data_IF_668596014918
#
_entry.id   IF_668596014918
#
_cell.length_a   1.000
_cell.length_b   1.000
_cell.length_c   1.000
_cell.angle_alpha   90.00
_cell.angle_beta   90.00
_cell.angle_gamma   90.00
#
_symmetry.space_group_name_H-M   'P 1'
#
loop_
_entity.id
_entity.type
_entity.pdbx_description
1 polymer ?
#
# COMPACT_ATOMS: atom_id res chain seq x y z
N UNK A 1 125.71 -62.66 94.30
CA UNK A 1 124.80 -63.89 94.87
C UNK A 1 123.35 -63.66 95.00
N UNK A 2 122.48 -64.23 94.05
CA UNK A 2 120.80 -64.07 93.96
C UNK A 2 120.25 -64.83 94.78
N UNK A 3 119.39 -64.45 95.55
CA UNK A 3 117.99 -65.23 96.33
C UNK A 3 116.25 -64.68 95.41
N UNK A 4 116.21 -65.61 94.63
CA UNK A 4 115.21 -65.61 93.65
C UNK A 4 113.81 -64.98 94.58
N UNK A 5 112.75 -64.19 94.02
CA UNK A 5 111.16 -64.25 94.44
C UNK A 5 110.75 -65.20 94.40
N UNK A 6 109.59 -65.32 95.56
CA UNK A 6 109.06 -66.77 95.49
C UNK A 6 107.16 -66.64 95.77
N UNK A 7 106.79 -65.30 95.48
CA UNK A 7 105.78 -64.90 96.36
C UNK A 7 104.98 -64.45 94.86
N UNK A 8 105.10 -64.15 93.80
CA UNK A 8 104.62 -63.96 92.82
C UNK A 8 103.85 -64.95 91.80
N UNK A 9 103.84 -66.11 91.73
CA UNK A 9 103.49 -66.75 90.78
C UNK A 9 102.21 -67.45 91.63
N UNK A 10 101.89 -67.45 92.42
CA UNK A 10 100.13 -68.03 92.80
C UNK A 10 99.52 -66.78 92.60
N UNK A 11 99.89 -65.94 93.33
CA UNK A 11 98.99 -64.59 92.56
C UNK A 11 98.22 -64.94 91.07
N UNK A 12 99.16 -65.03 89.95
CA UNK A 12 99.24 -65.12 88.75
C UNK A 12 98.37 -66.27 88.48
N UNK A 13 98.93 -66.95 89.06
CA UNK A 13 97.69 -68.46 88.95
C UNK A 13 96.41 -68.41 89.46
N UNK A 14 96.04 -67.67 90.43
CA UNK A 14 94.80 -67.28 90.72
C UNK A 14 93.89 -66.50 90.15
N UNK A 15 95.03 -65.64 89.29
CA UNK A 15 94.45 -64.50 88.60
C UNK A 15 94.06 -65.28 86.98
N UNK A 16 94.84 -65.98 86.75
CA UNK A 16 94.55 -66.92 85.31
C UNK A 16 93.76 -67.86 85.47
N UNK A 17 92.92 -68.41 86.34
CA UNK A 17 92.68 -69.27 86.74
C UNK A 17 90.63 -68.59 87.02
N UNK A 18 91.03 -67.31 87.51
CA UNK A 18 89.77 -66.56 87.01
C UNK A 18 89.42 -65.78 85.98
N UNK A 19 89.92 -65.56 85.13
CA UNK A 19 90.29 -64.77 83.68
C UNK A 19 89.37 -66.42 82.51
N UNK A 20 90.09 -67.30 83.13
CA UNK A 20 89.86 -68.72 82.33
C UNK A 20 88.35 -69.31 82.93
N UNK A 21 88.11 -69.01 83.80
CA UNK A 21 86.66 -68.99 84.74
C UNK A 21 85.53 -68.15 84.09
N UNK A 22 86.00 -67.02 84.23
CA UNK A 22 85.04 -65.76 83.11
C UNK A 22 85.11 -65.74 81.60
N UNK A 23 86.21 -66.20 80.79
CA UNK A 23 85.98 -67.00 79.80
C UNK A 23 84.92 -67.94 79.01
N UNK A 24 85.04 -68.73 80.48
CA UNK A 24 84.28 -69.97 79.92
C UNK A 24 82.67 -69.72 80.63
N UNK A 25 82.65 -69.19 81.28
CA UNK A 25 81.16 -68.41 81.63
C UNK A 25 80.47 -67.28 80.32
N UNK A 26 81.31 -66.52 79.71
CA UNK A 26 81.40 -65.89 78.76
C UNK A 26 80.91 -66.36 77.18
N UNK A 27 81.71 -67.61 76.96
CA UNK A 27 81.74 -68.77 76.10
C UNK A 27 80.16 -69.48 75.48
N UNK A 28 79.94 -69.51 77.29
CA UNK A 28 78.62 -70.13 77.18
C UNK A 28 77.57 -69.38 77.15
N UNK A 29 77.82 -68.26 77.55
CA UNK A 29 75.82 -66.83 77.47
C UNK A 29 76.31 -66.79 75.78
N UNK A 30 77.92 -66.69 74.93
CA UNK A 30 77.69 -66.45 73.48
C UNK A 30 76.79 -67.62 72.63
N UNK A 31 77.35 -68.65 73.43
CA UNK A 31 76.73 -70.45 72.83
C UNK A 31 75.32 -70.12 73.11
N UNK A 32 74.66 -70.04 74.02
CA UNK A 32 73.38 -69.82 73.98
C UNK A 32 72.36 -68.80 73.50
N UNK A 33 73.22 -67.65 73.23
CA UNK A 33 72.64 -66.30 72.47
C UNK A 33 72.79 -66.83 70.78
N UNK A 34 74.11 -68.04 70.04
CA UNK A 34 74.09 -68.25 68.81
C UNK A 34 73.55 -69.37 69.15
N UNK A 35 73.10 -70.50 69.43
CA UNK A 35 72.78 -71.68 69.71
C UNK A 35 71.28 -72.03 70.77
N UNK A 36 70.76 -70.54 71.41
CA UNK A 36 69.45 -70.96 71.34
C UNK A 36 68.95 -70.85 69.30
N UNK A 37 68.57 -71.73 68.74
CA UNK A 37 67.44 -71.63 67.53
C UNK A 37 65.90 -71.23 68.49
N UNK A 38 66.01 -70.18 68.53
CA UNK A 38 64.24 -69.98 68.66
C UNK A 38 63.81 -70.44 67.31
N UNK A 39 63.34 -71.49 67.85
CA UNK A 39 62.61 -72.83 66.69
C UNK A 39 61.06 -72.27 66.87
N UNK A 40 60.28 -71.04 67.41
CA UNK A 40 58.96 -70.85 67.33
C UNK A 40 59.01 -69.59 66.58
N UNK A 41 60.27 -69.29 65.33
CA UNK A 41 59.66 -67.96 64.67
C UNK A 41 59.59 -68.93 63.24
N UNK A 42 60.00 -70.29 63.20
CA UNK A 42 59.33 -71.03 62.36
C UNK A 42 57.83 -71.20 61.74
N UNK A 43 56.89 -71.24 63.08
CA UNK A 43 55.80 -71.50 62.96
C UNK A 43 54.90 -69.91 63.13
N UNK A 44 55.64 -69.19 63.52
CA UNK A 44 54.95 -67.78 63.22
C UNK A 44 55.47 -67.12 62.10
N UNK A 45 56.63 -67.31 61.26
CA UNK A 45 56.42 -67.16 59.94
C UNK A 45 55.91 -68.26 58.82
N UNK A 46 55.22 -69.08 59.30
CA UNK A 46 54.28 -70.06 58.55
C UNK A 46 52.71 -69.43 58.68
N UNK A 47 52.75 -68.80 59.90
CA UNK A 47 51.35 -68.63 59.96
C UNK A 47 51.73 -66.85 59.00
N UNK A 48 52.39 -65.70 59.22
CA UNK A 48 52.46 -64.75 58.66
C UNK A 48 52.25 -65.09 56.98
N UNK A 49 53.09 -66.10 56.36
CA UNK A 49 52.83 -66.19 54.83
C UNK A 49 51.39 -66.75 54.96
N UNK A 50 51.05 -67.12 55.63
CA UNK A 50 49.41 -67.62 55.89
C UNK A 50 48.35 -66.04 55.03
N UNK A 51 48.72 -65.35 56.52
CA UNK A 51 48.75 -64.02 56.67
C UNK A 51 48.40 -63.31 55.60
N UNK A 52 49.83 -63.51 55.22
CA UNK A 52 50.27 -62.56 53.62
C UNK A 52 49.48 -63.26 52.61
N UNK A 53 49.80 -64.50 52.35
CA UNK A 53 49.05 -65.27 51.54
C UNK A 53 47.21 -64.75 51.44
N UNK A 54 46.75 -64.97 52.59
CA UNK A 54 44.87 -64.52 52.40
C UNK A 54 44.52 -63.03 52.06
N UNK A 55 46.14 -62.45 52.91
CA UNK A 55 45.57 -60.82 52.49
C UNK A 55 45.41 -60.80 50.82
N UNK A 56 46.62 -61.22 50.03
CA UNK A 56 46.69 -60.92 48.85
C UNK A 56 45.65 -61.77 47.74
N UNK A 57 45.11 -62.85 48.83
CA UNK A 57 44.09 -63.17 47.89
C UNK A 57 43.05 -62.06 48.13
N UNK A 58 42.47 -61.90 49.20
CA UNK A 58 41.44 -60.63 49.25
C UNK A 58 41.73 -59.58 48.47
N UNK A 59 42.63 -59.02 48.77
CA UNK A 59 43.20 -57.91 47.89
C UNK A 59 42.88 -57.76 46.23
N UNK A 60 43.46 -59.31 46.08
CA UNK A 60 43.14 -59.68 44.09
C UNK A 60 41.65 -60.01 44.25
N UNK A 61 41.17 -60.60 45.13
CA UNK A 61 39.55 -60.73 44.56
C UNK A 61 39.01 -59.18 44.59
N UNK A 62 39.13 -58.47 45.97
CA UNK A 62 38.96 -57.08 45.80
C UNK A 62 39.27 -55.74 44.61
N UNK A 63 40.40 -56.41 44.00
CA UNK A 63 41.10 -55.72 42.72
C UNK A 63 40.16 -56.29 41.39
N UNK A 64 39.93 -57.43 41.40
CA UNK A 64 38.92 -58.21 40.62
C UNK A 64 38.23 -57.26 40.53
N UNK A 65 37.05 -57.46 41.77
CA UNK A 65 35.65 -57.16 41.67
C UNK A 65 35.47 -55.06 41.46
N UNK A 66 36.55 -54.27 41.30
CA UNK A 66 36.62 -53.40 41.31
C UNK A 66 37.17 -52.70 39.59
N UNK A 67 37.71 -53.53 39.18
CA UNK A 67 38.49 -53.96 37.58
C UNK A 67 37.22 -53.65 37.28
N UNK A 68 36.50 -55.23 37.26
CA UNK A 68 35.21 -55.19 36.79
C UNK A 68 34.52 -54.26 37.06
N UNK A 69 33.66 -53.49 37.38
CA UNK A 69 32.98 -52.50 37.77
C UNK A 69 33.03 -51.05 37.72
N UNK A 70 34.70 -50.83 36.88
CA UNK A 70 35.12 -49.91 36.10
C UNK A 70 34.73 -50.13 34.92
N UNK A 71 35.44 -51.18 34.41
CA UNK A 71 35.09 -51.46 32.85
C UNK A 71 33.79 -51.51 32.58
N UNK A 72 32.53 -52.06 33.63
CA UNK A 72 31.13 -51.78 33.28
C UNK A 72 30.64 -50.39 32.89
N UNK A 73 31.22 -49.88 33.99
CA UNK A 73 31.00 -48.25 34.05
C UNK A 73 31.76 -47.58 32.68
N UNK A 74 32.99 -47.60 31.99
CA UNK A 74 33.75 -47.32 31.09
C UNK A 74 32.48 -48.05 29.40
N UNK A 75 32.10 -48.91 29.80
CA UNK A 75 31.62 -49.71 28.17
C UNK A 75 30.01 -48.80 28.47
N UNK A 76 29.34 -48.18 29.98
CA UNK A 76 28.54 -47.33 30.03
C UNK A 76 28.34 -46.21 29.45
N UNK A 77 29.25 -45.60 30.01
CA UNK A 77 29.69 -44.21 29.49
C UNK A 77 29.99 -44.19 28.46
N UNK A 78 30.61 -45.00 27.34
CA UNK A 78 30.90 -45.26 26.12
C UNK A 78 29.76 -45.14 25.24
N UNK A 79 28.88 -45.97 25.39
CA UNK A 79 27.48 -45.95 24.72
C UNK A 79 26.90 -44.24 25.27
N UNK A 80 26.84 -43.92 26.06
CA UNK A 80 26.43 -42.79 26.19
C UNK A 80 26.72 -41.72 25.61
N UNK A 81 28.37 -41.61 25.45
CA UNK A 81 28.93 -40.54 24.08
C UNK A 81 28.27 -40.91 23.25
N UNK A 82 28.41 -42.38 22.59
CA UNK A 82 28.29 -42.58 21.39
C UNK A 82 27.02 -42.26 21.25
N UNK A 83 25.81 -42.04 22.11
CA UNK A 83 24.37 -42.42 21.54
C UNK A 83 24.74 -40.49 21.42
N UNK A 84 25.47 -39.57 22.16
CA UNK A 84 25.31 -38.10 22.36
C UNK A 84 26.09 -37.82 21.03
N UNK A 85 27.25 -38.40 20.80
CA UNK A 85 27.42 -38.05 19.29
C UNK A 85 26.22 -38.02 18.50
N UNK A 86 26.10 -39.32 18.19
CA UNK A 86 24.60 -39.52 16.71
C UNK A 86 23.53 -38.19 16.97
N UNK A 87 23.42 -37.82 18.53
CA UNK A 87 22.08 -36.75 18.38
C UNK A 87 22.81 -35.44 18.12
N UNK A 88 24.04 -35.39 18.46
CA UNK A 88 24.91 -33.95 18.35
C UNK A 88 24.64 -33.81 16.19
N UNK A 89 25.07 -34.82 15.41
CA UNK A 89 25.11 -35.21 14.50
C UNK A 89 23.81 -34.90 13.84
N UNK A 90 22.69 -35.22 13.96
CA UNK A 90 21.80 -34.89 13.98
C UNK A 90 20.73 -33.50 13.88
N UNK A 91 20.93 -33.08 14.95
CA UNK A 91 20.97 -31.66 15.43
C UNK A 91 21.94 -30.74 14.63
N UNK A 92 22.81 -30.89 14.28
CA UNK A 92 23.41 -30.34 13.21
C UNK A 92 23.22 -30.35 12.01
N UNK A 93 22.66 -31.59 11.34
CA UNK A 93 21.89 -32.00 9.88
C UNK A 93 20.88 -30.94 10.03
N UNK A 94 19.84 -30.75 11.27
CA UNK A 94 18.52 -29.89 11.17
C UNK A 94 18.75 -28.84 10.95
N UNK A 95 20.00 -28.22 11.90
CA UNK A 95 20.54 -27.07 12.07
C UNK A 95 20.74 -26.74 10.46
N UNK A 96 21.81 -27.35 9.72
CA UNK A 96 22.15 -27.21 8.28
C UNK A 96 21.01 -26.84 7.35
N UNK A 97 19.81 -27.82 7.56
CA UNK A 97 18.95 -27.99 6.63
C UNK A 97 18.14 -26.57 7.25
N UNK A 98 17.82 -26.48 8.15
CA UNK A 98 17.02 -25.24 8.45
C UNK A 98 17.71 -23.80 8.20
N UNK A 99 19.10 -23.60 8.32
CA UNK A 99 20.06 -22.63 7.91
C UNK A 99 19.64 -22.44 6.28
N UNK A 100 19.76 -23.34 5.60
CA UNK A 100 19.61 -23.33 3.99
C UNK A 100 18.43 -22.97 3.65
N UNK A 101 17.18 -23.51 4.61
CA UNK A 101 15.47 -23.15 3.96
C UNK A 101 15.49 -21.48 4.21
N UNK A 102 16.24 -21.35 5.43
CA UNK A 102 16.21 -19.61 6.14
C UNK A 102 16.71 -18.51 5.38
N UNK A 103 18.00 -19.29 4.40
CA UNK A 103 18.78 -18.64 3.01
C UNK A 103 17.88 -18.21 2.40
N UNK A 104 17.47 -19.53 1.76
CA UNK A 104 16.26 -19.77 0.63
C UNK A 104 15.23 -18.73 0.59
N UNK A 105 14.51 -18.55 2.00
CA UNK A 105 13.14 -17.69 2.50
C UNK A 105 13.63 -16.08 2.09
N UNK A 106 15.09 -15.67 2.88
CA UNK A 106 15.78 -14.53 2.31
C UNK A 106 15.95 -13.73 1.63
N UNK A 107 16.16 -14.88 0.43
CA UNK A 107 16.46 -14.49 -0.89
C UNK A 107 15.62 -14.28 -1.83
N UNK A 108 14.36 -15.21 -1.56
CA UNK A 108 12.92 -14.89 -1.78
C UNK A 108 12.38 -13.27 -1.44
N UNK A 109 12.76 -13.26 0.33
CA UNK A 109 12.42 -11.75 0.66
C UNK A 109 13.25 -10.66 -0.25
N UNK A 110 14.46 -10.98 -0.61
CA UNK A 110 15.03 -10.01 -1.40
C UNK A 110 14.12 -9.58 -3.07
N UNK A 111 14.30 -10.73 -3.67
CA UNK A 111 13.42 -10.58 -5.12
C UNK A 111 12.26 -9.92 -4.73
N UNK A 112 11.23 -10.42 -4.00
CA UNK A 112 10.14 -9.87 -3.72
C UNK A 112 9.90 -8.32 -3.45
N UNK A 113 10.87 -7.94 -2.66
CA UNK A 113 11.00 -6.49 -2.23
C UNK A 113 11.10 -5.50 -3.30
N UNK A 114 12.23 -6.09 -4.52
CA UNK A 114 12.88 -5.67 -5.46
C UNK A 114 11.16 -5.49 -6.62
N UNK A 115 10.58 -6.68 -6.44
CA UNK A 115 9.50 -6.45 -7.49
C UNK A 115 8.09 -5.82 -7.10
N UNK A 116 8.41 -5.50 -5.87
CA UNK A 116 7.13 -4.53 -4.69
C UNK A 116 7.65 -3.21 -5.87
N UNK A 117 8.89 -2.72 -4.94
CA UNK A 117 9.59 -1.52 -5.96
C UNK A 117 9.55 -1.12 -7.27
N UNK A 118 9.92 -2.02 -8.47
CA UNK A 118 9.05 -2.41 -9.43
C UNK A 118 7.64 -2.06 -10.05
N UNK A 119 6.99 -2.49 -9.10
CA UNK A 119 5.31 -2.80 -8.95
C UNK A 119 4.64 -1.34 -8.74
N UNK A 120 5.92 -0.48 -7.84
CA UNK A 120 5.68 1.00 -7.28
C UNK A 120 6.11 1.85 -8.27
N UNK A 121 7.28 1.91 -9.15
CA UNK A 121 7.74 2.83 -10.09
C UNK A 121 6.70 2.71 -11.30
N UNK A 122 6.15 1.47 -11.90
CA UNK A 122 5.21 1.08 -12.13
C UNK A 122 3.70 2.22 -12.20
N UNK A 123 3.16 1.79 -11.19
CA UNK A 123 2.00 2.29 -10.78
C UNK A 123 2.12 4.10 -11.15
N UNK A 124 3.76 4.60 -10.43
CA UNK A 124 3.93 6.10 -10.46
C UNK A 124 3.91 6.45 -12.08
N UNK A 125 4.22 5.79 -12.50
CA UNK A 125 4.42 6.13 -14.22
C UNK A 125 2.78 6.38 -14.47
N UNK A 126 2.08 4.95 -14.38
CA UNK A 126 0.70 5.25 -15.00
C UNK A 126 -0.35 6.63 -14.24
N UNK A 127 0.09 6.58 -13.19
CA UNK A 127 -0.47 7.89 -12.40
C UNK A 127 -0.33 9.11 -12.88
N UNK A 128 1.10 9.44 -13.16
CA UNK A 128 1.75 10.19 -14.11
C UNK A 128 1.21 10.39 -15.78
N UNK A 129 1.34 9.41 -16.36
CA UNK A 129 0.46 9.35 -17.64
C UNK A 129 -0.82 9.40 -17.67
N UNK A 130 -1.91 9.05 -16.61
CA UNK A 130 -3.08 9.39 -16.19
C UNK A 130 -3.30 11.05 -16.71
N UNK A 131 -2.48 11.64 -15.20
CA UNK A 131 -2.74 12.87 -15.29
C UNK A 131 -2.20 13.39 -16.52
N UNK A 132 -1.31 13.63 -17.14
CA UNK A 132 -0.95 13.76 -18.48
C UNK A 132 -2.10 14.09 -19.79
N UNK A 133 -2.50 12.78 -19.43
CA UNK A 133 -3.89 12.58 -20.64
C UNK A 133 -5.15 12.83 -19.96
N UNK A 134 -5.16 13.22 -19.02
CA UNK A 134 -6.58 13.96 -18.30
C UNK A 134 -6.51 15.84 -18.46
N UNK A 135 -5.01 16.42 -18.67
CA UNK A 135 -4.52 17.66 -18.93
C UNK A 135 -5.08 17.86 -20.54
N UNK A 136 -4.31 16.71 -21.61
CA UNK A 136 -4.74 16.76 -22.71
C UNK A 136 -6.38 16.41 -23.22
N UNK A 137 -6.84 15.78 -22.55
CA UNK A 137 -8.23 15.57 -22.56
C UNK A 137 -9.44 17.12 -22.38
N UNK A 138 -8.89 17.65 -21.15
CA UNK A 138 -9.37 18.71 -20.94
C UNK A 138 -9.19 19.95 -22.23
N UNK A 139 -7.87 20.15 -22.36
CA UNK A 139 -7.54 20.89 -23.74
C UNK A 139 -7.87 20.57 -24.58
N UNK A 140 -8.55 19.37 -25.31
CA UNK A 140 -9.29 18.82 -26.66
C UNK A 140 -10.54 19.18 -26.50
N UNK A 141 -11.28 19.03 -24.90
CA UNK A 141 -12.44 19.36 -24.82
C UNK A 141 -13.22 21.50 -24.66
N UNK A 142 -11.95 21.94 -24.32
CA UNK A 142 -11.96 23.34 -24.56
C UNK A 142 -11.51 23.87 -26.28
N UNK A 143 -11.22 23.05 -26.37
CA UNK A 143 -10.93 23.31 -28.77
C UNK A 143 -12.19 22.88 -28.63
N UNK A 144 -12.77 22.02 -28.68
CA UNK A 144 -14.46 21.46 -29.38
C UNK A 144 -15.26 22.73 -28.64
N UNK A 145 -15.42 22.99 -27.72
CA UNK A 145 -16.32 24.48 -27.29
C UNK A 145 -15.92 25.90 -27.86
N UNK A 146 -14.60 25.83 -28.11
CA UNK A 146 -14.11 27.40 -28.99
C UNK A 146 -14.79 26.65 -30.03
N UNK A 147 -14.62 26.09 -31.01
CA UNK A 147 -14.94 25.60 -32.15
C UNK A 147 -16.41 25.58 -32.82
N UNK A 148 -17.73 25.01 -31.18
CA UNK A 148 -18.49 24.96 -31.10
C UNK A 148 -19.54 26.20 -31.53
N UNK A 149 -18.79 26.94 -30.56
CA UNK A 149 -19.28 28.75 -30.58
C UNK A 149 -19.03 29.57 -31.56
N UNK A 150 -17.64 28.88 -32.57
CA UNK A 150 -17.24 29.52 -33.43
C UNK A 150 -18.06 29.26 -35.08
N UNK A 151 -18.54 28.03 -34.82
CA UNK A 151 -19.56 27.63 -35.48
C UNK A 151 -20.74 28.42 -35.69
N UNK A 152 -21.58 28.00 -34.33
CA UNK A 152 -23.26 28.82 -34.29
C UNK A 152 -22.69 30.16 -34.75
N UNK A 153 -21.90 31.28 -33.73
CA UNK A 153 -21.53 32.35 -34.82
C UNK A 153 -21.41 32.40 -36.57
N UNK A 154 -21.00 31.55 -37.04
CA UNK A 154 -20.87 31.61 -38.16
C UNK A 154 -22.22 30.95 -39.11
N UNK A 155 -22.34 30.30 -38.50
CA UNK A 155 -23.98 30.26 -38.59
C UNK A 155 -25.18 31.36 -38.89
N UNK A 156 -25.12 31.91 -37.46
CA UNK A 156 -26.01 33.35 -37.61
C UNK A 156 -25.44 34.19 -38.47
N UNK A 157 -24.30 34.80 -38.62
CA UNK A 157 -23.91 35.64 -39.30
C UNK A 157 -24.07 35.03 -40.77
N UNK A 158 -24.13 33.86 -41.54
CA UNK A 158 -24.70 33.45 -42.82
C UNK A 158 -25.62 33.40 -42.61
N UNK A 159 -26.78 32.94 -41.69
CA UNK A 159 -28.57 33.35 -41.61
C UNK A 159 -28.39 34.83 -41.62
N UNK A 160 -27.72 36.09 -41.18
CA UNK A 160 -28.15 37.26 -41.39
C UNK A 160 -28.13 37.87 -42.82
N UNK A 161 -26.82 37.01 -43.33
CA UNK A 161 -26.30 37.95 -44.71
C UNK A 161 -27.52 37.52 -45.30
N UNK A 162 -27.88 35.67 -45.45
CA UNK A 162 -28.87 35.39 -46.01
C UNK A 162 -30.61 36.22 -46.10
N UNK A 163 -30.79 36.76 -44.84
CA UNK A 163 -32.02 37.92 -44.92
C UNK A 163 -31.74 39.23 -45.45
N UNK A 164 -30.53 39.25 -45.22
CA UNK A 164 -30.10 40.96 -45.70
C UNK A 164 -30.11 40.89 -47.37
N UNK A 165 -29.75 40.02 -48.00
CA UNK A 165 -29.67 39.46 -49.10
C UNK A 165 -31.40 39.30 -49.81
N UNK A 166 -32.15 38.86 -49.34
CA UNK A 166 -33.38 38.74 -49.56
C UNK A 166 -34.57 40.04 -49.13
N UNK A 167 -33.71 40.98 -48.43
CA UNK A 167 -34.76 42.40 -47.94
C UNK A 167 -33.85 43.05 -49.36
N UNK A 168 -32.25 43.15 -49.91
CA UNK A 168 -32.04 43.53 -50.77
C UNK A 168 -32.87 43.34 -52.04
N UNK A 169 -33.36 42.14 -52.42
CA UNK A 169 -33.71 41.27 -53.68
C UNK A 169 -34.99 42.29 -53.81
N UNK A 170 -35.78 42.15 -52.08
CA UNK A 170 -37.28 42.82 -52.17
C UNK A 170 -37.22 44.56 -52.76
N UNK A 171 -35.93 44.97 -52.23
CA UNK A 171 -36.18 46.64 -52.38
C UNK A 171 -35.92 46.89 -53.80
N UNK A 172 -34.85 46.15 -54.66
CA UNK A 172 -34.54 46.23 -55.88
C UNK A 172 -36.01 45.80 -56.62
N UNK A 173 -36.63 45.32 -56.19
CA UNK A 173 -37.88 44.68 -56.80
C UNK A 173 -38.75 45.85 -57.08
N UNK A 174 -38.83 47.05 -55.61
CA UNK A 174 -39.75 47.84 -55.48
C UNK A 174 -39.16 48.80 -56.22
N UNK A 175 -37.43 49.28 -56.25
CA UNK A 175 -37.13 50.22 -56.72
C UNK A 175 -37.53 50.16 -58.50
N UNK A 176 -37.36 48.64 -58.98
CA UNK A 176 -37.59 48.62 -60.47
C UNK A 176 -39.08 48.70 -60.91
N UNK A 177 -40.22 48.20 -59.77
CA UNK A 177 -41.71 48.82 -60.04
C UNK A 177 -41.97 50.24 -59.80
N UNK A 178 -41.31 51.29 -58.90
CA UNK A 178 -41.46 52.66 -59.15
C UNK A 178 -40.35 53.30 -60.08
N UNK A 179 -39.36 52.54 -60.57
CA UNK A 179 -39.12 53.39 -62.02
C UNK A 179 -39.95 53.58 -63.18
N UNK A 180 -40.45 52.43 -63.23
CA UNK A 180 -41.96 51.80 -64.40
C UNK A 180 -42.81 52.43 -64.16
N UNK A 181 -43.50 52.86 -62.58
CA UNK A 181 -44.13 53.78 -62.42
C UNK A 181 -43.91 54.89 -62.82
N UNK A 182 -42.99 55.60 -62.89
CA UNK A 182 -42.55 56.94 -63.00
C UNK A 182 -41.94 56.86 -64.54
N UNK A 183 -41.48 56.26 -65.16
CA UNK A 183 -41.23 55.78 -66.89
C UNK A 183 -43.01 56.21 -67.41
N UNK A 184 -44.00 55.39 -66.89
CA UNK A 184 -45.36 55.72 -67.64
C UNK A 184 -45.89 57.21 -67.08
N UNK A 185 -45.78 57.66 -65.94
CA UNK A 185 -45.82 58.93 -65.72
C UNK A 185 -45.28 59.96 -66.69
N UNK A 186 -44.66 59.87 -66.56
CA UNK A 186 -43.24 60.80 -67.53
C UNK A 186 -44.03 60.26 -69.11
N UNK A 187 -44.41 59.18 -69.41
CA UNK A 187 -45.17 59.37 -70.87
C UNK A 187 -45.89 59.76 -71.02
N UNK A 188 -47.12 59.72 -70.09
CA UNK A 188 -48.57 60.62 -69.59
C UNK A 188 -48.15 61.84 -69.58
N UNK A 189 -47.42 62.62 -69.10
CA UNK A 189 -47.26 64.25 -69.23
C UNK A 189 -46.32 64.46 -70.22
N UNK A 190 -45.73 63.53 -70.82
CA UNK A 190 -44.77 64.21 -72.22
C UNK A 190 -46.20 64.13 -73.34
N UNK A 191 -47.51 63.06 -73.19
CA UNK A 191 -48.63 63.03 -74.12
C UNK A 191 -49.64 64.53 -73.68
N UNK A 192 -49.62 64.90 -72.60
CA UNK A 192 -50.89 65.85 -71.76
C UNK A 192 -50.22 66.99 -72.57
N UNK A 193 -48.94 67.67 -72.39
CA UNK A 193 -47.56 68.40 -72.75
C UNK A 193 -47.81 68.68 -74.49
N UNK A 194 -47.63 67.38 -75.27
CA UNK A 194 -48.29 67.13 -76.41
C UNK A 194 -49.38 68.10 -77.24
N UNK A 195 -50.61 67.60 -76.23
CA UNK A 195 -51.81 67.97 -76.36
C UNK A 195 -51.95 69.41 -75.88
N UNK A 196 -51.71 70.00 -74.50
CA UNK A 196 -51.40 71.05 -74.87
C UNK A 196 -50.88 72.12 -75.69
N UNK A 197 -49.88 71.69 -76.20
CA UNK A 197 -49.01 72.76 -77.38
C UNK A 197 -49.68 72.55 -78.30
N UNK A 198 -50.22 71.44 -79.10
CA UNK A 198 -51.29 71.22 -79.80
C UNK A 198 -52.38 72.04 -79.78
N UNK A 199 -53.18 72.37 -78.90
CA UNK A 199 -53.84 73.29 -78.22
C UNK A 199 -53.58 74.51 -78.17
N UNK A 200 -52.57 74.76 -78.09
CA UNK A 200 -52.05 76.67 -78.24
C UNK A 200 -51.80 76.95 -79.31
N UNK A 201 -51.67 76.02 -80.43
CA UNK A 201 -51.72 76.22 -81.67
C UNK A 201 -52.75 76.77 -82.12
N UNK A 202 -54.02 76.38 -81.18
CA UNK A 202 -55.57 76.55 -81.79
C UNK A 202 -56.46 77.39 -80.54
N UNK A 203 -55.52 78.08 -79.71
CA UNK A 203 -56.56 78.82 -79.06
C UNK A 203 -55.23 80.51 -78.97
N UNK A 204 -56.48 81.30 -79.82
CA UNK A 204 -56.45 82.29 -79.20
C UNK A 204 -58.15 82.28 -79.03
N UNK A 205 -59.09 82.93 -78.32
CA UNK A 205 -60.25 83.02 -77.72
C UNK A 205 -60.63 82.26 -76.52
N UNK A 206 -60.79 82.60 -75.49
CA UNK A 206 -61.57 82.81 -74.62
C UNK A 206 -62.90 82.39 -74.25
N UNK A 207 -63.56 82.65 -73.10
CA UNK A 207 -63.11 81.98 -71.92
C UNK A 207 -64.46 80.90 -70.79
N UNK A 208 -64.99 81.36 -69.52
CA UNK A 208 -65.03 79.64 -68.56
C UNK A 208 -66.33 79.66 -68.54
N UNK A 209 -66.61 78.71 -68.03
CA UNK A 209 -66.79 78.41 -65.88
C UNK A 209 -67.06 77.68 -65.15
N UNK A 210 -66.59 77.23 -63.51
CA UNK A 210 -67.26 76.95 -62.96
C UNK A 210 -66.96 74.60 -62.20
N UNK A 211 -66.57 75.18 -61.07
CA UNK A 211 -67.00 74.72 -59.49
C UNK A 211 -67.12 73.23 -59.42
N UNK A 212 -66.67 72.77 -58.51
CA UNK A 212 -67.11 72.05 -57.14
C UNK A 212 -66.05 71.44 -56.52
N UNK A 213 -66.42 71.71 -55.10
CA UNK A 213 -65.63 71.35 -53.62
C UNK A 213 -66.79 70.11 -53.36
N UNK A 214 -66.58 69.17 -52.52
CA UNK A 214 -66.15 69.65 -50.98
C UNK A 214 -64.93 68.76 -50.42
N UNK A 215 -64.81 68.57 -49.67
CA UNK A 215 -64.42 68.95 -47.87
C UNK A 215 -64.15 68.02 -46.81
N UNK A 216 -63.87 68.48 -45.38
CA UNK A 216 -63.12 67.71 -44.80
C UNK A 216 -64.47 67.75 -43.67
N UNK A 217 -64.07 66.46 -42.56
CA UNK A 217 -64.47 66.16 -41.16
C UNK A 217 -64.39 64.59 -41.24
N UNK A 218 -63.72 63.91 -40.63
CA UNK A 218 -63.91 64.09 -38.53
C UNK A 218 -65.15 63.15 -38.47
N UNK A 219 -64.43 62.40 -37.09
CA UNK A 219 -65.45 61.27 -35.74
C UNK A 219 -65.10 60.15 -36.67
N UNK A 220 -65.11 59.06 -35.56
CA UNK A 220 -65.02 58.81 -33.73
C UNK A 220 -65.37 57.37 -33.26
N UNK A 221 -64.73 56.85 -32.71
CA UNK A 221 -65.25 55.73 -31.77
C UNK A 221 -65.18 54.58 -32.12
N UNK A 222 -64.00 53.63 -31.61
CA UNK A 222 -64.13 53.07 -29.95
C UNK A 222 -64.99 51.36 -30.94
N UNK A 223 -64.66 50.75 -29.71
CA UNK A 223 -63.52 50.02 -28.72
C UNK A 223 -63.48 48.46 -29.24
N UNK A 224 -62.24 48.17 -28.45
CA UNK A 224 -62.32 46.81 -27.64
C UNK A 224 -60.90 46.45 -27.09
N UNK A 225 -61.31 46.99 -25.81
CA UNK A 225 -59.51 45.70 -24.51
C UNK A 225 -60.67 44.65 -24.59
N UNK A 226 -59.77 43.64 -23.45
CA UNK A 226 -58.72 44.29 -22.68
C UNK A 226 -57.48 43.22 -22.39
N UNK A 227 -56.49 42.74 -21.79
CA UNK A 227 -55.64 41.85 -20.77
C UNK A 227 -54.14 42.36 -20.45
N UNK A 228 -54.34 42.90 -19.59
CA UNK A 228 -53.43 42.55 -17.87
C UNK A 228 -52.34 41.82 -18.19
N UNK A 229 -50.91 41.95 -17.68
CA UNK A 229 -50.17 40.72 -16.80
C UNK A 229 -48.65 41.20 -16.79
N UNK A 230 -48.32 42.05 -16.06
CA UNK A 230 -46.96 41.85 -15.42
C UNK A 230 -45.58 41.67 -16.59
N UNK A 231 -44.40 42.27 -16.51
CA UNK A 231 -43.27 41.67 -16.34
C UNK A 231 -42.91 42.57 -14.70
N UNK A 232 -43.24 42.49 -13.75
CA UNK A 232 -42.73 43.13 -12.15
C UNK A 232 -42.25 41.82 -11.37
N UNK A 233 -42.81 40.57 -11.83
CA UNK A 233 -42.30 39.72 -11.15
C UNK A 233 -40.53 39.01 -11.41
N UNK A 234 -40.02 39.32 -12.99
CA UNK A 234 -38.87 38.57 -12.75
C UNK A 234 -37.81 39.38 -12.58
N UNK A 235 -37.99 41.00 -12.35
CA UNK A 235 -37.27 41.60 -11.79
C UNK A 235 -36.97 41.81 -10.06
N UNK A 236 -38.15 41.52 -9.89
CA UNK A 236 -38.36 41.08 -7.77
C UNK A 236 -37.30 39.82 -7.85
N UNK A 237 -36.98 38.81 -8.54
CA UNK A 237 -36.70 37.76 -8.09
C UNK A 237 -35.25 37.81 -8.02
N UNK A 238 -34.94 38.44 -9.38
CA UNK A 238 -33.19 38.72 -9.72
C UNK A 238 -32.75 39.91 -8.32
N UNK A 239 -33.64 40.56 -7.48
CA UNK A 239 -33.20 41.63 -6.64
C UNK A 239 -33.11 41.04 -5.26
N UNK A 240 -34.11 40.21 -4.91
CA UNK A 240 -33.84 39.11 -3.61
C UNK A 240 -32.45 38.15 -4.11
N UNK A 241 -31.98 37.62 -5.08
CA UNK A 241 -30.86 36.70 -4.91
C UNK A 241 -29.22 37.52 -5.00
N UNK A 242 -29.61 39.00 -5.73
CA UNK A 242 -28.46 39.66 -5.21
C UNK A 242 -28.30 40.09 -3.72
N UNK A 243 -29.20 40.53 -3.06
CA UNK A 243 -29.41 40.64 -1.51
C UNK A 243 -29.57 39.46 -0.54
N UNK A 244 -29.26 38.24 -1.06
CA UNK A 244 -28.71 37.22 -0.11
C UNK A 244 -27.49 36.72 -0.18
N UNK A 245 -27.25 36.67 -1.56
CA UNK A 245 -25.65 36.90 -2.04
C UNK A 245 -24.89 38.20 -1.54
N UNK A 246 -25.21 39.12 -1.36
CA UNK A 246 -24.82 40.62 -0.40
C UNK A 246 -24.25 40.22 1.09
N UNK A 247 -25.52 39.90 1.42
CA UNK A 247 -25.80 39.81 2.88
C UNK A 247 -24.79 38.28 3.61
N UNK A 248 -24.59 37.82 2.81
CA UNK A 248 -23.51 36.44 2.78
C UNK A 248 -22.09 37.12 2.67
N UNK A 249 -22.15 37.94 2.52
CA UNK A 249 -20.56 38.76 2.66
C UNK A 249 -20.17 39.76 3.32
N UNK A 250 -21.19 40.14 3.54
CA UNK A 250 -21.51 41.32 4.88
C UNK A 250 -21.02 40.83 6.47
N UNK A 251 -21.84 39.94 6.48
CA UNK A 251 -21.45 38.77 7.97
C UNK A 251 -20.46 38.32 7.99
N UNK A 252 -19.09 38.89 7.87
CA UNK A 252 -17.78 38.74 8.48
C UNK A 252 -17.42 36.97 9.32
N UNK A 253 -17.69 36.06 8.65
CA UNK A 253 -17.43 34.74 9.16
C UNK A 253 -17.28 34.09 7.69
N UNK A 254 -16.37 33.36 7.39
CA UNK A 254 -16.07 32.60 6.84
C UNK A 254 -16.86 31.65 6.05
N UNK A 255 -17.48 31.12 4.92
CA UNK A 255 -18.15 29.71 4.43
C UNK A 255 -16.97 28.70 4.43
N UNK A 256 -17.07 27.69 5.35
CA UNK A 256 -16.71 26.68 5.04
C UNK A 256 -17.83 25.95 4.15
N UNK A 257 -16.75 25.13 3.03
CA UNK A 257 -17.60 24.62 2.19
C UNK A 257 -18.30 23.63 1.63
N UNK A 258 -19.97 24.59 1.51
CA UNK A 258 -20.89 23.95 1.42
C UNK A 258 -20.66 23.12 -0.10
N UNK A 259 -20.44 21.65 0.25
CA UNK A 259 -20.83 20.56 -0.81
C UNK A 259 -21.80 20.79 -1.22
N UNK A 260 -22.10 20.90 -3.13
CA UNK A 260 -23.19 20.70 -3.84
C UNK A 260 -22.86 19.44 -3.90
N UNK A 261 -22.16 18.43 -3.96
CA UNK A 261 -22.32 17.54 -3.98
C UNK A 261 -24.07 16.06 -3.17
N UNK A 262 -24.23 16.93 -2.45
CA UNK A 262 -25.37 16.10 -1.61
C UNK A 262 -26.62 16.27 -2.03
N UNK A 263 -27.02 17.22 -3.02
CA UNK A 263 -28.52 17.37 -3.54
C UNK A 263 -28.41 16.28 -4.76
N UNK A 264 -27.69 15.93 -5.36
CA UNK A 264 -27.51 15.26 -6.51
C UNK A 264 -27.35 13.90 -6.42
N UNK A 265 -27.25 12.91 -4.82
CA UNK A 265 -27.25 11.82 -4.19
C UNK A 265 -28.67 11.58 -3.81
N UNK A 266 -29.84 12.55 -3.71
CA UNK A 266 -31.38 12.59 -3.38
C UNK A 266 -32.33 12.63 -4.40
N UNK A 267 -32.47 12.94 -5.57
CA UNK A 267 -33.06 12.59 -6.59
C UNK A 267 -32.38 11.51 -7.70
N UNK A 268 -31.27 11.03 -7.58
CA UNK A 268 -30.60 9.69 -8.20
C UNK A 268 -31.49 8.57 -7.30
N UNK A 269 -32.14 8.31 -5.83
CA UNK A 269 -32.34 7.30 -5.05
C UNK A 269 -33.78 7.66 -5.41
N UNK A 270 -34.65 8.37 -5.64
CA UNK A 270 -36.03 8.48 -6.00
C UNK A 270 -36.51 8.05 -6.94
N UNK A 271 -35.59 8.16 -8.12
CA UNK A 271 -35.85 7.35 -9.76
C UNK A 271 -35.52 5.71 -9.59
N UNK A 272 -35.09 5.14 -8.97
CA UNK A 272 -34.82 3.87 -8.69
C UNK A 272 -35.80 2.91 -7.94
N UNK A 273 -36.48 3.93 -6.83
CA UNK A 273 -37.77 3.39 -6.43
C UNK A 273 -39.40 3.73 -7.29
N UNK A 274 -39.68 3.98 -8.21
CA UNK A 274 -40.53 4.39 -9.27
C UNK A 274 -40.47 3.25 -10.22
N UNK A 275 -39.03 2.63 -10.67
CA UNK A 275 -39.26 1.88 -11.73
C UNK A 275 -39.13 0.42 -11.09
N UNK A 276 -38.96 0.04 -10.18
CA UNK A 276 -38.74 -1.45 -9.43
C UNK A 276 -40.42 -1.76 -9.21
N UNK A 277 -41.28 -0.77 -9.05
CA UNK A 277 -42.81 -1.08 -8.75
C UNK A 277 -43.73 -1.07 -10.22
N UNK A 278 -42.86 -1.06 -11.63
CA UNK A 278 -43.91 -1.23 -12.71
C UNK A 278 -43.18 -2.58 -13.78
N UNK A 279 -42.23 -3.06 -13.14
CA UNK A 279 -42.03 -4.41 -13.29
C UNK A 279 -42.34 -5.27 -12.87
N UNK A 280 -43.34 -5.68 -11.84
CA UNK A 280 -43.58 -6.78 -10.97
C UNK A 280 -45.17 -7.09 -11.16
N UNK A 281 -45.67 -6.06 -12.80
CA UNK A 281 -47.33 -6.81 -13.10
C UNK A 281 -47.42 -7.49 -14.10
N UNK A 282 -46.50 -7.92 -14.83
CA UNK A 282 -46.41 -8.28 -15.90
C UNK A 282 -46.33 -9.63 -16.39
N UNK A 283 -45.74 -10.31 -15.47
CA UNK A 283 -45.06 -12.13 -15.53
C UNK A 283 -45.37 -13.14 -14.34
N UNK A 284 -46.97 -13.19 -14.08
CA UNK A 284 -47.82 -13.98 -13.81
C UNK A 284 -48.36 -15.02 -14.78
N UNK A 285 -48.80 -15.64 -15.82
CA UNK A 285 -49.41 -16.36 -16.81
C UNK A 285 -48.71 -17.30 -17.60
N UNK A 286 -48.89 -18.52 -16.65
CA UNK A 286 -48.60 -19.42 -17.67
C UNK A 286 -47.43 -20.71 -17.96
N UNK A 287 -48.17 -21.63 -17.20
CA UNK A 287 -48.31 -23.05 -17.96
C UNK A 287 -47.05 -24.08 -17.31
N UNK A 288 -47.89 -25.13 -17.13
CA UNK A 288 -47.13 -26.33 -16.41
C UNK A 288 -46.40 -27.25 -17.64
N UNK A 289 -45.81 -27.97 -17.15
CA UNK A 289 -45.54 -29.49 -17.96
C UNK A 289 -44.09 -30.05 -18.54
N UNK A 290 -43.55 -31.36 -17.75
CA UNK A 290 -42.94 -32.17 -18.10
C UNK A 290 -41.82 -32.16 -18.90
N UNK A 291 -40.63 -32.66 -18.58
CA UNK A 291 -40.50 -33.89 -17.75
C UNK A 291 -38.78 -34.07 -16.99
#
# INVERSE_FOLDING_TARGET
MAASSKSSQTAKNVVIALLALWSIISLIVIVVWATSPDLKPSAQCRAELQDLTEKLEGSRVVWGKHKEALEEKVLEEREKVDLQKTEILLLHGRLNATNASLEECQQENVILKGNISALQDTIEQLRHTQRNLTVELRLREDDIETLQQNLTLAFHQTQSCFSLNAAAESQKSAAESQTKACKTELEYQKKQLQKCRSDSAVAKQTPPPQQKQPQQDKDDNSAASPLTGIPVLTLLVCSALHLITYQLKVDGKQPARLNVIHIYKLTDSAQWMTNSTASTVAQDDGGAWAD
#
